data_IF_393475998491
#
_entry.id   IF_393475998491
#
_cell.length_a   1.000
_cell.length_b   1.000
_cell.length_c   1.000
_cell.angle_alpha   90.00
_cell.angle_beta   90.00
_cell.angle_gamma   90.00
#
_symmetry.space_group_name_H-M   'P 1'
#
loop_
_entity.id
_entity.type
_entity.pdbx_description
1 polymer ?
#
# COMPACT_ATOMS: atom_id res chain seq x y z
N UNK A 1 -36.31 4.47 -18.84
CA UNK A 1 -36.93 4.92 -17.33
C UNK A 1 -35.41 5.41 -16.36
N UNK A 2 -35.51 6.47 -16.24
CA UNK A 2 -34.02 6.86 -15.39
C UNK A 2 -34.83 6.87 -13.67
N UNK A 3 -34.38 5.99 -13.15
CA UNK A 3 -34.72 6.63 -11.39
C UNK A 3 -33.45 6.93 -10.57
N UNK A 4 -33.58 8.35 -10.34
CA UNK A 4 -32.40 8.93 -10.01
C UNK A 4 -33.05 8.70 -8.08
N UNK A 5 -31.82 8.29 -7.75
CA UNK A 5 -32.17 8.05 -6.20
C UNK A 5 -30.98 8.92 -5.51
N UNK A 6 -31.65 10.21 -5.54
CA UNK A 6 -30.83 11.41 -4.47
C UNK A 6 -31.83 11.44 -3.21
N UNK A 7 -31.56 10.86 -2.25
CA UNK A 7 -32.21 11.00 -1.02
C UNK A 7 -31.46 12.14 -0.48
N UNK A 8 -32.20 13.14 -0.67
CA UNK A 8 -31.54 14.17 -0.15
C UNK A 8 -32.18 14.24 1.96
N UNK A 9 -31.49 14.33 2.41
CA UNK A 9 -31.61 14.13 4.07
C UNK A 9 -31.54 15.51 4.56
N UNK A 10 -32.76 16.35 4.34
CA UNK A 10 -32.40 17.75 4.22
C UNK A 10 -33.73 17.62 5.40
N UNK A 11 -33.92 16.53 6.47
CA UNK A 11 -35.39 16.63 6.77
C UNK A 11 -34.86 16.04 8.82
N UNK A 12 -34.92 17.02 9.45
CA UNK A 12 -34.42 16.53 10.92
C UNK A 12 -35.46 16.45 12.16
N UNK A 13 -35.46 14.28 11.19
CA UNK A 13 -36.34 13.43 11.24
C UNK A 13 -36.29 12.92 12.70
N UNK A 14 -36.73 13.02 13.72
CA UNK A 14 -36.43 11.90 15.23
C UNK A 14 -36.64 10.97 15.06
N UNK A 15 -35.43 9.72 14.77
CA UNK A 15 -35.31 8.38 15.15
C UNK A 15 -37.34 7.76 15.29
N UNK A 16 -37.65 7.30 14.28
CA UNK A 16 -39.13 6.88 14.19
C UNK A 16 -38.82 4.98 14.08
N UNK A 17 -39.61 4.24 15.19
CA UNK A 17 -39.99 2.95 14.75
C UNK A 17 -41.02 2.55 13.49
N UNK A 18 -40.14 1.52 12.71
CA UNK A 18 -40.57 0.91 11.69
C UNK A 18 -42.40 0.23 11.71
N UNK A 19 -42.99 0.57 12.68
CA UNK A 19 -44.12 -0.04 13.15
C UNK A 19 -45.21 1.54 13.33
N UNK A 20 -44.58 2.53 12.90
CA UNK A 20 -45.49 4.07 12.96
C UNK A 20 -45.64 4.89 14.27
N UNK A 21 -44.91 3.80 15.56
CA UNK A 21 -45.36 4.20 16.76
C UNK A 21 -44.19 5.44 17.06
N UNK A 22 -44.71 6.64 17.87
CA UNK A 22 -43.82 7.49 18.02
C UNK A 22 -42.34 7.86 17.98
N UNK A 23 -41.39 8.43 17.91
CA UNK A 23 -40.06 8.38 18.24
C UNK A 23 -39.41 7.85 19.42
N UNK A 24 -38.40 6.87 19.52
CA UNK A 24 -38.05 6.23 20.71
C UNK A 24 -36.85 7.43 21.65
N UNK A 25 -37.53 7.43 22.61
CA UNK A 25 -36.90 8.62 23.67
C UNK A 25 -35.75 7.98 24.56
N UNK A 26 -34.83 8.61 24.61
CA UNK A 26 -33.30 7.89 25.31
C UNK A 26 -32.45 7.24 24.20
N UNK A 27 -32.81 7.52 23.10
CA UNK A 27 -31.59 6.86 22.16
C UNK A 27 -30.73 8.17 21.98
N UNK A 28 -29.39 8.49 21.71
CA UNK A 28 -28.76 9.20 21.27
C UNK A 28 -28.89 8.89 19.93
N UNK A 29 -29.01 10.13 19.46
CA UNK A 29 -29.44 10.67 18.00
C UNK A 29 -27.82 10.36 16.98
N UNK A 30 -27.87 9.75 15.87
CA UNK A 30 -26.43 9.85 14.98
C UNK A 30 -25.71 11.18 16.04
N UNK A 31 -26.13 12.47 15.52
CA UNK A 31 -25.51 13.43 15.81
C UNK A 31 -25.23 13.62 17.25
N UNK A 32 -26.15 13.23 18.32
CA UNK A 32 -25.78 13.01 19.56
C UNK A 32 -24.28 11.64 20.13
N UNK A 33 -23.84 11.22 19.36
CA UNK A 33 -23.14 10.31 19.38
C UNK A 33 -21.57 10.74 18.65
N UNK A 34 -22.15 11.11 17.91
CA UNK A 34 -21.00 12.42 17.21
C UNK A 34 -20.34 13.35 17.73
N UNK A 35 -21.01 14.22 18.44
CA UNK A 35 -20.60 15.55 19.10
C UNK A 35 -20.20 14.65 20.65
N UNK A 36 -20.48 13.41 21.44
CA UNK A 36 -20.17 13.43 22.43
C UNK A 36 -18.44 12.61 22.04
N UNK A 37 -18.17 11.68 20.83
CA UNK A 37 -17.03 11.08 19.83
C UNK A 37 -16.04 12.31 19.91
N UNK A 38 -16.41 13.51 19.11
CA UNK A 38 -15.89 14.42 18.41
C UNK A 38 -14.97 15.17 19.56
N UNK A 39 -15.42 15.72 20.45
CA UNK A 39 -14.73 16.66 21.55
C UNK A 39 -13.75 16.34 22.47
N UNK A 40 -13.88 15.27 22.69
CA UNK A 40 -12.56 14.60 23.30
C UNK A 40 -11.54 13.98 22.23
N UNK A 41 -12.45 13.30 21.28
CA UNK A 41 -11.46 12.59 20.63
C UNK A 41 -10.37 13.22 19.78
N UNK A 42 -11.18 14.03 19.07
CA UNK A 42 -10.32 15.23 18.44
C UNK A 42 -9.10 16.28 18.98
N UNK A 43 -9.26 16.67 20.39
CA UNK A 43 -7.91 16.75 21.13
C UNK A 43 -7.53 16.10 21.42
N UNK A 44 -7.36 14.91 22.29
CA UNK A 44 -6.54 13.65 21.99
C UNK A 44 -5.58 13.67 20.81
N UNK A 45 -6.21 13.15 19.83
CA UNK A 45 -5.73 12.81 18.23
C UNK A 45 -5.00 14.54 18.15
N UNK A 46 -5.04 15.65 18.63
CA UNK A 46 -4.09 17.46 17.60
C UNK A 46 -2.84 17.02 19.32
N UNK A 47 -3.04 16.31 20.24
CA UNK A 47 -2.23 16.43 21.27
C UNK A 47 -1.74 15.13 21.09
N UNK A 48 -1.93 14.04 20.54
CA UNK A 48 -0.82 13.25 20.34
C UNK A 48 -0.21 13.77 18.90
N UNK A 49 -0.50 14.16 17.57
CA UNK A 49 -0.18 15.05 16.43
C UNK A 49 0.83 16.07 17.01
N UNK A 50 0.70 16.62 18.03
CA UNK A 50 1.97 17.53 18.10
C UNK A 50 2.69 16.92 19.05
N UNK A 51 2.62 16.08 19.85
CA UNK A 51 3.78 15.41 20.97
C UNK A 51 4.70 14.31 19.77
N UNK A 52 3.75 14.04 18.44
CA UNK A 52 4.52 13.31 17.48
C UNK A 52 4.44 11.87 17.97
N UNK A 53 3.38 11.50 18.94
CA UNK A 53 3.20 10.45 19.29
C UNK A 53 2.57 9.12 18.79
N UNK A 54 2.73 7.78 18.38
CA UNK A 54 2.29 6.79 18.03
C UNK A 54 0.78 6.85 17.92
N UNK A 55 0.49 6.80 16.37
CA UNK A 55 -1.10 6.74 16.44
C UNK A 55 -1.52 4.90 16.06
N UNK A 56 -2.45 4.86 16.68
CA UNK A 56 -2.97 3.29 15.95
C UNK A 56 -3.76 4.14 14.97
N UNK A 57 -4.19 3.14 14.01
CA UNK A 57 -4.86 2.92 12.85
C UNK A 57 -5.10 1.68 12.21
N UNK A 58 -6.07 1.24 11.20
CA UNK A 58 -6.81 0.30 10.88
C UNK A 58 -6.68 0.17 9.60
N UNK A 59 -6.38 -0.36 8.75
CA UNK A 59 -6.50 -0.59 7.14
C UNK A 59 -7.73 -0.66 6.86
N UNK A 60 -8.25 0.18 5.98
CA UNK A 60 -9.36 -0.33 5.28
C UNK A 60 -9.39 -0.75 3.72
N UNK A 61 -8.18 0.04 3.08
CA UNK A 61 -8.49 0.00 1.77
C UNK A 61 -6.75 0.29 1.83
N UNK A 62 -6.17 -0.48 0.57
CA UNK A 62 -4.50 -0.69 0.22
C UNK A 62 -4.72 0.08 -1.17
N UNK A 63 -3.44 0.19 -1.87
CA UNK A 63 -3.34 1.34 -3.32
C UNK A 63 -1.81 1.66 -3.26
N UNK A 64 -1.72 1.84 -4.86
CA UNK A 64 -0.25 1.86 -5.47
C UNK A 64 -0.26 3.64 -5.84
N UNK A 65 1.03 4.08 -5.51
CA UNK A 65 0.72 5.18 -6.51
C UNK A 65 2.32 5.35 -7.10
N UNK A 66 2.51 6.90 -7.62
CA UNK A 66 3.76 7.18 -8.32
C UNK A 66 3.83 8.60 -7.91
N UNK A 67 4.82 8.55 -7.04
CA UNK A 67 5.80 10.11 -6.95
C UNK A 67 6.05 10.99 -8.14
N UNK A 68 4.94 11.70 -9.02
CA UNK A 68 6.10 12.25 -10.09
C UNK A 68 6.72 11.58 -11.14
N UNK A 69 6.15 10.37 -11.05
CA UNK A 69 6.57 9.01 -12.28
C UNK A 69 7.85 8.33 -11.73
N UNK A 70 8.46 8.79 -10.60
CA UNK A 70 10.30 8.11 -9.75
C UNK A 70 9.91 7.21 -8.85
N UNK A 71 9.55 7.38 -7.83
CA UNK A 71 8.81 6.56 -6.63
C UNK A 71 7.74 5.83 -6.38
N UNK A 72 7.73 4.69 -6.17
CA UNK A 72 6.82 3.86 -5.73
C UNK A 72 6.25 4.26 -4.50
N UNK A 73 4.73 4.44 -4.06
CA UNK A 73 3.99 5.05 -3.07
C UNK A 73 3.20 3.42 -2.93
N UNK A 74 3.13 3.09 -1.79
CA UNK A 74 2.29 2.29 -1.17
C UNK A 74 1.28 3.12 -0.04
N UNK A 75 -0.09 2.94 -0.83
CA UNK A 75 -1.13 4.28 -0.12
C UNK A 75 -1.73 3.18 0.97
N UNK A 76 -2.41 3.97 2.16
CA UNK A 76 -2.82 2.79 3.16
C UNK A 76 -3.81 4.13 3.92
N UNK A 77 -5.55 3.71 3.25
CA UNK A 77 -6.63 4.51 3.64
C UNK A 77 -7.38 3.70 4.94
N UNK A 78 -7.62 4.33 5.81
CA UNK A 78 -8.08 3.98 6.99
C UNK A 78 -8.80 4.87 8.08
N UNK A 79 -9.48 4.84 8.96
CA UNK A 79 -10.22 5.41 10.04
C UNK A 79 -9.45 6.12 11.09
N UNK A 80 -9.32 7.49 11.72
CA UNK A 80 -8.88 7.45 12.85
C UNK A 80 -9.34 7.62 14.15
N UNK A 81 -8.65 7.35 14.60
CA UNK A 81 -9.83 7.44 16.56
C UNK A 81 -11.29 8.13 16.79
N UNK A 82 -11.27 8.97 16.03
CA UNK A 82 -11.79 10.00 15.98
C UNK A 82 -12.67 9.73 14.65
N UNK A 83 -12.82 8.78 13.86
CA UNK A 83 -13.41 8.36 12.75
C UNK A 83 -13.47 9.35 10.74
N UNK A 84 -12.30 10.13 11.45
CA UNK A 84 -11.83 10.70 10.31
C UNK A 84 -11.02 10.35 9.13
N UNK A 85 -10.87 10.45 7.88
CA UNK A 85 -10.30 9.59 7.02
C UNK A 85 -8.72 9.91 7.20
N UNK A 86 -8.07 8.91 7.08
CA UNK A 86 -6.71 9.26 6.83
C UNK A 86 -6.42 8.39 5.70
N UNK A 87 -5.10 9.10 5.23
CA UNK A 87 -4.13 8.16 3.83
C UNK A 87 -2.79 8.38 4.54
N UNK A 88 -2.31 7.50 4.43
CA UNK A 88 -1.26 7.08 4.81
C UNK A 88 0.02 6.44 3.65
N UNK A 89 1.12 7.75 3.49
CA UNK A 89 1.76 6.71 2.36
C UNK A 89 3.43 6.34 2.78
N UNK A 90 3.42 5.14 2.56
CA UNK A 90 4.83 4.64 2.23
C UNK A 90 5.56 4.90 1.56
N UNK A 91 6.54 5.57 1.11
CA UNK A 91 7.05 6.09 0.36
C UNK A 91 8.98 5.30 0.25
N UNK A 92 9.90 5.34 -0.25
CA UNK A 92 11.29 5.17 -0.27
C UNK A 92 11.11 2.85 -0.67
N UNK A 93 10.04 2.56 -0.73
CA UNK A 93 9.90 1.21 -1.14
C UNK A 93 10.77 1.36 -2.46
N UNK A 94 11.68 0.17 -3.20
CA UNK A 94 11.80 -0.43 -4.21
C UNK A 94 11.34 -1.32 -4.42
N UNK A 95 10.38 -1.39 -5.83
CA UNK A 95 9.73 -2.20 -6.30
C UNK A 95 11.20 -3.45 -6.79
N UNK A 96 10.96 -4.90 -7.11
CA UNK A 96 12.03 -5.76 -7.30
C UNK A 96 10.93 -7.14 -7.35
N UNK A 97 11.58 -7.61 -8.10
CA UNK A 97 11.96 -9.65 -8.78
C UNK A 97 12.95 -10.20 -8.57
N UNK A 98 13.10 -11.48 -8.26
CA UNK A 98 14.34 -12.28 -7.95
C UNK A 98 14.04 -13.16 -9.66
N UNK A 99 15.43 -13.36 -10.17
CA UNK A 99 15.92 -14.02 -10.89
C UNK A 99 16.51 -14.94 -10.66
N UNK A 100 16.58 -16.40 -11.22
CA UNK A 100 16.71 -17.22 -10.63
C UNK A 100 18.49 -17.55 -11.37
N UNK A 101 19.71 -18.18 -10.45
CA UNK A 101 20.75 -17.99 -11.05
C UNK A 101 21.22 -19.34 -11.72
N UNK A 102 20.98 -19.63 -13.20
CA UNK A 102 21.67 -21.32 -13.43
C UNK A 102 22.57 -21.31 -12.67
N UNK A 103 22.88 -23.06 -12.32
CA UNK A 103 23.92 -23.78 -11.70
C UNK A 103 25.19 -23.78 -12.91
N UNK A 104 25.02 -23.74 -13.79
CA UNK A 104 26.33 -23.63 -14.85
C UNK A 104 26.60 -21.83 -15.39
N UNK A 105 26.09 -20.93 -14.20
CA UNK A 105 26.04 -19.95 -14.54
C UNK A 105 26.75 -18.83 -13.62
N UNK A 106 27.55 -18.27 -13.47
CA UNK A 106 28.04 -17.24 -12.77
C UNK A 106 27.46 -15.79 -12.24
N UNK A 107 27.00 -15.60 -11.08
CA UNK A 107 26.09 -14.42 -10.74
C UNK A 107 26.72 -13.33 -11.41
N UNK A 108 27.79 -13.27 -11.52
CA UNK A 108 28.61 -11.57 -11.95
C UNK A 108 28.39 -12.01 -13.53
N UNK A 109 28.28 -12.80 -14.10
CA UNK A 109 27.70 -13.22 -16.01
C UNK A 109 26.12 -12.82 -16.04
N UNK A 110 25.62 -13.52 -15.34
CA UNK A 110 23.98 -12.75 -15.15
C UNK A 110 23.58 -11.75 -14.61
N UNK A 111 24.22 -10.79 -14.07
CA UNK A 111 24.03 -9.22 -13.95
C UNK A 111 24.75 -8.42 -14.78
N UNK A 112 25.90 -9.18 -15.42
CA UNK A 112 26.20 -8.41 -16.69
C UNK A 112 25.21 -8.79 -18.05
N UNK A 113 24.46 -9.72 -18.42
CA UNK A 113 23.36 -9.51 -19.12
C UNK A 113 22.30 -8.71 -18.75
N UNK A 114 21.75 -9.07 -17.69
CA UNK A 114 20.71 -8.35 -16.81
C UNK A 114 21.40 -7.20 -17.33
N UNK A 115 21.74 -6.34 -16.89
CA UNK A 115 22.41 -5.16 -17.13
C UNK A 115 22.00 -4.53 -18.30
N UNK A 116 22.57 -4.92 -19.07
CA UNK A 116 22.72 -5.31 -20.91
C UNK A 116 21.04 -4.74 -21.15
N UNK A 117 20.16 -5.93 -20.80
CA UNK A 117 18.70 -5.98 -20.67
C UNK A 117 17.72 -4.60 -20.18
N UNK A 118 18.02 -4.52 -19.34
CA UNK A 118 17.34 -3.22 -18.67
C UNK A 118 17.95 -2.00 -18.60
N UNK A 119 19.33 -2.04 -19.47
CA UNK A 119 19.15 -0.52 -20.00
C UNK A 119 18.76 -0.37 -21.43
N UNK A 120 18.16 -1.00 -22.14
CA UNK A 120 17.94 -0.92 -23.21
C UNK A 120 16.01 -0.89 -23.07
N UNK A 121 15.64 -1.81 -22.39
CA UNK A 121 14.67 -1.13 -21.77
C UNK A 121 13.91 -0.03 -21.15
N UNK A 122 15.10 0.38 -19.71
CA UNK A 122 14.65 1.55 -18.84
C UNK A 122 15.00 2.65 -19.21
N UNK A 123 15.78 2.48 -20.55
CA UNK A 123 16.75 3.81 -21.67
C UNK A 123 17.14 4.71 -20.09
N UNK A 124 17.86 4.02 -18.88
CA UNK A 124 18.26 4.80 -17.57
C UNK A 124 18.62 3.91 -17.00
N UNK A 125 20.30 3.86 -16.65
CA UNK A 125 20.96 2.87 -15.85
C UNK A 125 20.88 3.15 -14.35
N UNK A 126 20.36 4.03 -14.15
CA UNK A 126 20.32 4.56 -12.58
C UNK A 126 18.35 4.18 -11.80
N UNK A 127 17.61 3.68 -12.86
CA UNK A 127 16.62 2.95 -12.51
C UNK A 127 16.51 1.97 -12.20
N UNK A 128 17.23 1.17 -11.68
CA UNK A 128 17.44 -0.61 -11.43
C UNK A 128 18.94 -0.60 -11.07
N UNK A 129 18.62 -1.98 -9.80
CA UNK A 129 20.39 -2.23 -9.34
C UNK A 129 19.83 -3.70 -8.77
N UNK A 130 21.21 -4.55 -8.31
CA UNK A 130 21.36 -5.82 -7.94
C UNK A 130 21.49 -6.03 -6.84
N UNK A 131 21.10 -6.86 -6.27
CA UNK A 131 21.24 -7.78 -5.00
C UNK A 131 21.07 -9.01 -4.58
N UNK A 132 22.72 -9.25 -4.18
CA UNK A 132 22.72 -11.21 -4.15
C UNK A 132 22.13 -12.06 -3.18
N UNK A 133 20.82 -12.27 -3.15
CA UNK A 133 19.43 -13.25 -2.14
C UNK A 133 20.53 -14.56 -2.44
N UNK A 134 19.78 -15.41 -1.13
CA UNK A 134 19.54 -17.19 -0.81
C UNK A 134 18.04 -17.42 -0.64
N UNK A 135 17.70 -18.61 -0.96
CA UNK A 135 16.56 -18.25 -0.88
C UNK A 135 15.94 -19.95 -1.34
N UNK A 136 14.93 -20.68 -1.07
CA UNK A 136 14.55 -21.50 -0.89
C UNK A 136 13.57 -21.48 -2.35
N UNK A 137 13.92 -22.39 -3.43
CA UNK A 137 12.94 -22.41 -4.16
C UNK A 137 11.53 -22.37 -4.05
N UNK A 138 10.65 -22.06 -4.57
CA UNK A 138 8.74 -22.88 -4.77
C UNK A 138 9.01 -23.88 -5.42
N UNK A 139 9.02 -24.08 -6.35
CA UNK A 139 8.93 -25.23 -7.19
C UNK A 139 10.10 -26.35 -6.62
N UNK A 140 9.51 -27.82 -6.13
CA UNK A 140 10.63 -28.93 -5.69
C UNK A 140 10.77 -28.96 -4.39
N UNK A 141 11.48 -30.02 -3.98
CA UNK A 141 12.01 -30.17 -2.52
C UNK A 141 13.30 -29.90 -2.65
N UNK A 142 14.08 -28.90 -2.39
CA UNK A 142 15.34 -28.24 -1.71
C UNK A 142 15.50 -28.27 -0.54
N UNK A 143 16.49 -29.41 0.02
CA UNK A 143 16.99 -28.71 1.66
C UNK A 143 18.35 -27.69 1.52
N UNK A 144 18.93 -27.74 0.00
CA UNK A 144 20.04 -25.99 0.44
C UNK A 144 19.27 -25.01 -0.27
N UNK A 145 19.47 -23.85 0.27
CA UNK A 145 19.05 -22.55 -0.59
C UNK A 145 20.03 -22.41 -1.77
N UNK A 146 18.96 -21.78 -2.73
CA UNK A 146 19.66 -21.45 -4.37
C UNK A 146 20.11 -20.21 -4.58
N UNK A 147 20.93 -19.26 -5.11
CA UNK A 147 21.00 -18.10 -5.25
C UNK A 147 20.21 -17.48 -6.34
N UNK A 148 20.03 -16.29 -5.75
CA UNK A 148 18.92 -15.56 -6.70
C UNK A 148 19.64 -14.01 -6.79
N UNK A 149 19.71 -13.56 -8.13
CA UNK A 149 19.62 -12.06 -8.26
C UNK A 149 18.21 -11.48 -8.08
N UNK A 150 18.29 -10.34 -7.05
CA UNK A 150 17.07 -9.56 -6.81
C UNK A 150 17.47 -8.29 -7.33
N UNK A 151 16.46 -8.18 -8.76
CA UNK A 151 16.94 -6.63 -9.18
C UNK A 151 15.53 -5.71 -8.63
N UNK A 152 15.82 -4.38 -8.17
CA UNK A 152 15.00 -3.30 -7.73
C UNK A 152 15.13 -2.05 -8.68
N UNK A 153 13.86 -1.53 -8.87
CA UNK A 153 13.74 -0.51 -9.58
C UNK A 153 12.98 0.79 -9.19
N UNK A 154 12.98 1.55 -9.54
CA UNK A 154 12.38 2.93 -8.66
C UNK A 154 11.45 2.84 -8.98
N UNK A 155 10.14 2.28 -9.55
CA UNK A 155 8.58 2.50 -9.50
C UNK A 155 7.95 0.83 -10.13
N UNK A 156 7.23 0.32 -9.75
CA UNK A 156 6.64 -0.77 -10.20
C UNK A 156 6.13 -0.60 -11.80
N UNK A 157 6.15 0.34 -12.18
CA UNK A 157 5.76 0.64 -13.74
C UNK A 157 7.28 -0.29 -14.50
N UNK A 158 7.95 0.67 -14.06
CA UNK A 158 9.74 0.09 -14.30
C UNK A 158 10.00 -1.32 -13.83
N UNK A 159 9.62 -2.00 -12.50
CA UNK A 159 9.62 -3.23 -12.79
C UNK A 159 8.78 -3.89 -13.67
N UNK A 160 7.83 -3.93 -13.43
CA UNK A 160 6.73 -4.36 -14.45
C UNK A 160 7.61 -4.62 -15.84
N UNK A 161 7.83 -3.21 -16.64
CA UNK A 161 8.69 -3.44 -18.11
C UNK A 161 9.83 -4.06 -17.43
N UNK A 162 11.00 -4.34 -16.89
CA UNK A 162 11.79 -5.16 -16.55
C UNK A 162 11.96 -6.73 -16.54
N UNK A 163 10.85 -6.74 -15.50
CA UNK A 163 10.34 -8.32 -15.68
C UNK A 163 9.76 -9.29 -16.88
N UNK A 164 9.24 -8.07 -18.16
CA UNK A 164 8.49 -8.23 -19.39
C UNK A 164 9.95 -8.68 -20.21
N UNK A 165 10.24 -8.07 -19.80
CA UNK A 165 11.80 -7.72 -21.01
C UNK A 165 12.75 -9.32 -20.61
N UNK A 166 12.77 -9.12 -19.34
CA UNK A 166 14.12 -10.59 -18.83
C UNK A 166 12.82 -11.85 -19.33
N UNK A 167 11.74 -11.76 -19.06
CA UNK A 167 10.75 -13.19 -19.84
C UNK A 167 10.93 -13.46 -21.17
N UNK A 168 10.65 -12.39 -21.58
CA UNK A 168 10.76 -12.17 -23.13
C UNK A 168 12.59 -13.10 -23.60
N UNK A 169 13.25 -12.45 -22.90
CA UNK A 169 14.92 -13.65 -23.26
C UNK A 169 14.74 -14.82 -22.69
N UNK A 170 13.44 -15.03 -22.35
CA UNK A 170 13.71 -16.81 -21.60
C UNK A 170 14.67 -16.88 -20.09
N UNK A 171 15.23 -15.50 -19.75
CA UNK A 171 15.19 -16.08 -18.31
C UNK A 171 14.03 -16.47 -17.45
N UNK A 172 14.46 -16.94 -16.16
CA UNK A 172 13.67 -17.82 -15.14
C UNK A 172 13.88 -16.80 -14.25
N UNK A 173 12.54 -16.42 -13.67
CA UNK A 173 12.46 -15.78 -12.17
C UNK A 173 11.32 -16.41 -11.25
N UNK A 174 11.76 -15.96 -10.12
CA UNK A 174 11.01 -16.44 -9.14
C UNK A 174 9.74 -15.92 -8.80
N UNK A 175 9.13 -14.87 -9.76
CA UNK A 175 8.04 -14.02 -9.43
C UNK A 175 8.03 -13.67 -11.09
N UNK A 176 6.56 -14.58 -11.81
CA UNK A 176 6.22 -14.16 -12.73
C UNK A 176 4.73 -13.48 -12.63
N UNK A 177 4.30 -12.73 -11.68
CA UNK A 177 3.51 -11.31 -11.50
C UNK A 177 3.76 -10.37 -12.50
N UNK A 178 3.00 -10.69 -13.98
CA UNK A 178 3.21 -9.42 -14.60
C UNK A 178 1.85 -8.26 -14.66
N UNK A 179 1.33 -8.77 -13.45
CA UNK A 179 0.16 -7.25 -13.02
C UNK A 179 0.90 -6.32 -12.04
N UNK A 180 1.00 -5.35 -13.09
CA UNK A 180 1.68 -3.96 -12.45
C UNK A 180 0.40 -3.07 -11.18
N UNK A 181 -0.98 -3.92 -11.25
CA UNK A 181 -2.21 -2.84 -10.39
C UNK A 181 -2.06 -3.49 -9.34
N UNK A 182 -1.34 -4.69 -8.60
CA UNK A 182 -1.93 -4.82 -7.17
C UNK A 182 -0.17 -5.52 -6.78
N UNK A 183 0.83 -4.52 -7.09
CA UNK A 183 2.03 -4.95 -6.46
C UNK A 183 2.03 -4.46 -5.39
N UNK A 184 1.22 -3.44 -4.34
CA UNK A 184 1.07 -3.36 -2.68
C UNK A 184 1.17 -4.70 -2.33
N UNK A 185 0.71 -6.15 -2.82
CA UNK A 185 0.21 -7.73 -1.98
C UNK A 185 1.98 -7.83 -2.00
N UNK A 186 2.68 -7.52 -2.91
CA UNK A 186 4.25 -7.92 -2.83
C UNK A 186 5.18 -7.43 -1.70
N UNK A 187 4.57 -5.85 -1.95
CA UNK A 187 5.43 -5.05 -0.89
C UNK A 187 5.03 -5.55 0.72
N UNK A 188 3.31 -5.70 1.20
CA UNK A 188 2.94 -5.65 1.77
C UNK A 188 3.78 -7.23 2.76
N UNK A 189 3.62 -8.05 1.90
CA UNK A 189 4.57 -9.40 2.58
C UNK A 189 5.96 -9.51 3.07
N UNK A 190 6.55 -8.47 2.18
CA UNK A 190 7.85 -8.49 2.28
C UNK A 190 8.50 -7.51 3.61
N UNK A 191 7.46 -6.56 3.56
CA UNK A 191 7.59 -5.86 4.80
C UNK A 191 6.76 -6.06 6.26
N UNK A 192 5.80 -6.90 5.78
CA UNK A 192 5.30 -7.68 6.73
C UNK A 192 4.03 -7.05 7.32
N UNK A 193 3.55 -6.07 6.37
CA UNK A 193 2.47 -4.95 6.51
C UNK A 193 0.97 -5.69 7.37
N UNK A 194 0.55 -4.70 8.18
CA UNK A 194 -0.72 -5.56 8.55
C UNK A 194 -1.88 -4.82 8.15
N UNK A 195 -2.28 -5.54 6.67
CA UNK A 195 -2.98 -4.99 5.77
C UNK A 195 -4.63 -5.30 6.22
N UNK A 196 -4.69 -5.87 7.46
CA UNK A 196 -6.27 -6.00 7.88
C UNK A 196 -6.46 -5.96 9.47
N UNK A 197 -5.06 -5.28 10.00
CA UNK A 197 -5.05 -5.81 11.62
C UNK A 197 -5.07 -4.16 11.71
N UNK A 198 -4.60 -4.00 13.39
CA UNK A 198 -4.43 -2.81 13.83
C UNK A 198 -3.24 -2.42 13.66
N UNK A 199 -2.29 -1.08 13.24
CA UNK A 199 -1.12 -0.86 13.25
C UNK A 199 -0.67 0.49 13.59
N UNK A 200 0.59 0.29 14.03
CA UNK A 200 0.47 1.84 14.84
C UNK A 200 1.81 2.21 13.73
N UNK A 201 1.51 3.89 13.40
CA UNK A 201 2.43 5.14 12.73
C UNK A 201 3.64 5.93 13.75
N UNK A 202 4.59 5.61 13.56
CA UNK A 202 5.14 6.41 14.53
C UNK A 202 6.44 7.06 13.32
N UNK A 203 7.15 7.53 14.22
CA UNK A 203 8.02 9.28 13.32
C UNK A 203 7.47 9.29 11.97
N UNK A 204 6.13 9.76 11.76
CA UNK A 204 5.58 10.60 10.84
C UNK A 204 5.89 11.46 10.80
N UNK A 205 5.55 12.08 9.31
CA UNK A 205 5.47 13.49 8.54
C UNK A 205 3.94 13.65 8.89
N UNK A 206 2.91 14.52 8.80
CA UNK A 206 1.87 15.01 7.96
C UNK A 206 1.03 16.50 7.62
N UNK A 207 0.35 16.47 6.61
CA UNK A 207 -0.64 17.06 6.08
C UNK A 207 -1.83 17.02 6.50
N UNK A 208 -2.61 18.26 6.35
CA UNK A 208 -4.24 18.11 6.55
C UNK A 208 -4.32 19.00 5.17
N UNK A 209 -5.42 18.09 4.47
CA UNK A 209 -5.39 18.88 3.36
C UNK A 209 -6.83 19.30 3.51
N UNK A 210 -7.07 20.46 2.59
CA UNK A 210 -8.62 21.34 2.81
C UNK A 210 -9.76 20.07 2.28
N UNK A 211 -9.69 19.31 2.03
CA UNK A 211 -10.69 18.17 1.88
C UNK A 211 -11.09 17.97 3.52
N UNK A 212 -10.31 18.08 4.30
CA UNK A 212 -10.61 17.45 5.58
C UNK A 212 -9.90 15.83 6.19
N UNK A 213 -9.07 15.80 5.02
CA UNK A 213 -8.14 14.67 5.37
C UNK A 213 -6.76 14.75 5.78
N UNK A 214 -6.43 13.77 6.35
CA UNK A 214 -5.27 13.66 7.28
C UNK A 214 -4.39 12.41 6.08
N UNK A 215 -3.02 13.36 5.65
CA UNK A 215 -2.47 12.70 4.99
C UNK A 215 -0.77 12.08 5.79
N UNK A 216 -0.82 11.32 5.75
CA UNK A 216 0.69 10.96 6.60
C UNK A 216 1.92 10.34 5.85
#
# INVERSE_FOLDING_TARGET
MYTSTISDQTDQGTLARYDGAGPLTGIPSHNDIVVEFDNGMTVILQQSLSAKQPIHFMPTEVSDDIEGYSSYILCITSSLINEQKVVVNITGIRPFFDVEVPENHSPFLLKTILAHILSVTLKNTTKFGFEDIYAFPLQGYHIEKKAYIRVWTWNHFDQYNALKAVCEVGIHTASNDLNCQYYYHKVACEERLPLSSWAVLSNYLYEFTPDGTYLF
#
